data_IF_192460666543
#
_entry.id   IF_192460666543
#
_cell.length_a   1.000
_cell.length_b   1.000
_cell.length_c   1.000
_cell.angle_alpha   90.00
_cell.angle_beta   90.00
_cell.angle_gamma   90.00
#
_symmetry.space_group_name_H-M   'P 1'
#
loop_
_entity.id
_entity.type
_entity.pdbx_description
1 polymer ?
#
# COMPACT_ATOMS: atom_id res chain seq x y z
N UNK A 1 16.88 2.40 13.91
CA UNK A 1 17.41 1.93 13.33
C UNK A 1 18.72 3.30 12.54
N UNK A 2 19.82 2.55 12.76
CA UNK A 2 21.15 3.11 12.09
C UNK A 2 21.35 2.85 10.88
N UNK A 3 21.66 3.65 9.95
CA UNK A 3 22.61 3.59 8.72
C UNK A 3 24.48 3.87 9.00
N UNK A 4 25.06 2.39 8.65
CA UNK A 4 26.73 2.81 8.38
C UNK A 4 27.47 2.29 6.62
N UNK A 5 28.58 2.76 6.79
CA UNK A 5 28.93 2.55 5.78
C UNK A 5 29.83 1.06 6.67
N UNK A 6 30.87 0.78 5.20
CA UNK A 6 31.42 -0.13 5.57
C UNK A 6 32.43 -0.23 6.59
N UNK A 7 33.10 0.92 6.47
CA UNK A 7 34.12 1.27 7.49
C UNK A 7 33.70 1.62 9.38
N UNK A 8 31.86 1.61 9.36
CA UNK A 8 31.32 1.79 10.52
C UNK A 8 30.94 3.24 10.80
N UNK A 9 31.13 3.92 9.88
CA UNK A 9 30.92 5.77 10.05
C UNK A 9 29.29 5.29 9.80
N UNK A 10 29.11 6.34 10.68
CA UNK A 10 27.20 6.77 10.65
C UNK A 10 26.76 7.83 9.63
N UNK A 11 26.04 6.97 8.62
CA UNK A 11 25.56 7.45 7.25
C UNK A 11 23.93 8.46 7.47
N UNK A 12 23.88 9.41 7.47
CA UNK A 12 22.58 9.94 7.29
C UNK A 12 21.80 9.73 5.79
N UNK A 13 20.54 10.02 6.16
CA UNK A 13 18.97 9.54 5.07
C UNK A 13 19.61 10.11 4.04
N UNK A 14 19.76 11.37 4.17
CA UNK A 14 19.89 12.89 3.10
C UNK A 14 21.53 11.98 2.31
N UNK A 15 22.63 11.31 2.95
CA UNK A 15 23.47 11.26 2.58
C UNK A 15 23.56 9.68 1.08
N UNK A 16 22.52 9.01 2.00
CA UNK A 16 22.25 7.69 1.08
C UNK A 16 21.38 7.61 0.18
N UNK A 17 20.28 9.14 -0.15
CA UNK A 17 19.61 9.92 -1.25
C UNK A 17 20.81 10.33 -1.97
N UNK A 18 21.78 10.67 -1.77
CA UNK A 18 22.47 11.21 -3.08
C UNK A 18 23.08 10.14 -3.77
N UNK A 19 23.27 8.84 -3.45
CA UNK A 19 24.13 7.88 -3.80
C UNK A 19 23.40 7.73 -5.21
N UNK A 20 24.10 7.77 -6.13
CA UNK A 20 23.93 7.52 -7.60
C UNK A 20 24.19 6.20 -8.07
N UNK A 21 23.16 5.87 -8.56
CA UNK A 21 23.05 3.96 -9.03
C UNK A 21 22.96 3.42 -7.60
N UNK A 22 22.07 3.61 -7.19
CA UNK A 22 21.31 2.48 -6.33
C UNK A 22 21.49 1.16 -6.86
N UNK A 23 21.24 0.53 -7.41
CA UNK A 23 21.63 -0.84 -8.14
C UNK A 23 22.93 -1.43 -7.78
N UNK A 24 23.72 -0.71 -7.67
CA UNK A 24 25.07 -0.62 -6.86
C UNK A 24 25.65 -0.64 -6.10
N UNK A 25 24.56 -1.64 -4.92
CA UNK A 25 24.31 -1.36 -3.73
C UNK A 25 23.66 -1.96 -3.10
N UNK A 26 23.87 -2.32 -1.48
CA UNK A 26 22.79 -3.17 -0.72
C UNK A 26 22.73 -3.02 0.76
N UNK A 27 22.59 -3.87 1.42
CA UNK A 27 22.05 -3.12 2.86
C UNK A 27 22.45 -4.37 3.72
N UNK A 28 23.51 -4.91 4.01
CA UNK A 28 22.86 -6.03 5.04
C UNK A 28 22.62 -5.62 7.04
N UNK A 29 21.67 -6.50 7.13
CA UNK A 29 20.59 -6.02 8.32
C UNK A 29 21.29 -6.82 9.07
N UNK A 30 21.83 -6.12 10.10
CA UNK A 30 22.16 -6.51 11.72
C UNK A 30 20.69 -6.00 12.81
N UNK A 31 20.35 -7.71 13.32
CA UNK A 31 19.12 -7.47 14.00
C UNK A 31 19.47 -8.19 15.47
N UNK A 32 18.70 -7.69 16.72
CA UNK A 32 18.85 -7.95 17.69
C UNK A 32 18.39 -9.67 18.04
N UNK A 33 18.51 -10.12 19.82
CA UNK A 33 17.93 -11.16 19.76
C UNK A 33 16.08 -11.37 19.54
N UNK A 34 15.41 -10.40 19.05
CA UNK A 34 14.13 -10.23 19.26
C UNK A 34 13.93 -10.49 17.53
N UNK A 35 14.84 -10.27 16.54
CA UNK A 35 14.52 -9.95 15.45
C UNK A 35 14.40 -8.87 14.85
N UNK A 36 14.92 -7.60 15.86
CA UNK A 36 14.56 -6.39 15.62
C UNK A 36 15.71 -5.70 14.61
N UNK A 37 15.72 -4.55 13.44
CA UNK A 37 16.67 -4.35 12.96
C UNK A 37 17.16 -3.56 13.99
N UNK A 38 18.54 -3.15 14.01
CA UNK A 38 19.60 -2.15 14.95
C UNK A 38 20.38 -1.50 14.22
N UNK A 39 20.78 -1.92 13.15
CA UNK A 39 21.71 -1.57 11.85
C UNK A 39 22.24 -2.12 10.59
N UNK A 40 21.62 -1.10 9.72
CA UNK A 40 21.96 -1.79 8.48
C UNK A 40 23.58 -1.28 7.87
N UNK A 41 23.90 -1.41 7.31
CA UNK A 41 25.72 -1.15 6.56
C UNK A 41 25.21 -1.36 4.97
N UNK A 42 25.44 -0.24 4.97
CA UNK A 42 25.55 0.27 3.12
C UNK A 42 26.60 -0.48 2.52
N UNK A 43 26.51 -1.10 1.56
CA UNK A 43 28.09 -1.90 1.03
C UNK A 43 27.95 -1.97 -0.44
N UNK A 44 28.88 -1.99 -1.36
CA UNK A 44 28.73 -2.21 -2.61
C UNK A 44 28.31 -3.61 -2.94
N UNK A 45 27.22 -3.84 -3.74
CA UNK A 45 26.66 -5.11 -4.16
C UNK A 45 27.55 -6.47 -4.98
N UNK A 46 27.96 -7.00 -4.59
CA UNK A 46 28.26 -8.31 -5.24
C UNK A 46 27.64 -9.36 -6.48
N UNK A 47 28.11 -9.83 -7.10
CA UNK A 47 27.66 -10.34 -7.74
C UNK A 47 26.61 -11.66 -7.30
N UNK A 48 26.48 -11.95 -6.59
CA UNK A 48 26.19 -13.14 -5.65
C UNK A 48 24.19 -12.04 -5.13
N UNK A 49 24.74 -10.41 -4.75
CA UNK A 49 23.85 -10.13 -4.23
C UNK A 49 22.54 -9.37 -5.57
N UNK A 50 23.55 -9.31 -6.96
CA UNK A 50 22.72 -8.81 -8.38
C UNK A 50 22.05 -9.96 -8.67
N UNK A 51 22.42 -11.44 -8.23
CA UNK A 51 21.94 -12.50 -8.98
C UNK A 51 20.48 -12.85 -7.68
N UNK A 52 20.96 -12.43 -6.34
CA UNK A 52 19.47 -12.65 -5.24
C UNK A 52 18.31 -11.41 -5.86
N UNK A 53 18.96 -10.19 -6.52
CA UNK A 53 17.94 -8.83 -6.58
C UNK A 53 17.37 -9.35 -8.35
N UNK A 54 17.85 -9.82 -8.73
CA UNK A 54 17.52 -10.29 -9.85
C UNK A 54 16.24 -11.84 -9.82
N UNK A 55 16.42 -12.52 -8.75
CA UNK A 55 15.81 -13.43 -8.67
C UNK A 55 14.50 -13.02 -7.93
N UNK A 56 14.52 -12.36 -6.89
CA UNK A 56 13.72 -11.66 -6.43
C UNK A 56 12.72 -10.95 -7.23
N UNK A 57 13.42 -9.63 -8.07
CA UNK A 57 12.23 -9.02 -8.99
C UNK A 57 11.69 -10.13 -10.02
N UNK A 58 12.45 -10.93 -10.36
CA UNK A 58 11.74 -12.35 -11.25
C UNK A 58 10.39 -12.62 -10.48
N UNK A 59 11.15 -13.15 -9.47
CA UNK A 59 9.78 -13.91 -8.76
C UNK A 59 9.02 -12.68 -8.66
N UNK A 60 9.06 -11.92 -8.12
CA UNK A 60 7.91 -10.11 -7.74
C UNK A 60 7.30 -10.27 -9.46
N UNK A 61 7.72 -10.32 -10.77
CA UNK A 61 7.34 -10.08 -11.85
C UNK A 61 6.65 -11.60 -12.04
N UNK A 62 7.21 -12.73 -11.86
CA UNK A 62 6.54 -14.11 -12.30
C UNK A 62 5.27 -14.27 -11.44
N UNK A 63 4.40 -13.54 -10.62
CA UNK A 63 3.45 -13.66 -9.91
C UNK A 63 2.10 -14.36 -11.13
N UNK A 64 1.99 -15.29 -11.04
CA UNK A 64 0.89 -16.11 -12.20
C UNK A 64 -0.03 -14.83 -11.97
N UNK A 65 -0.03 -14.78 -13.69
CA UNK A 65 -1.61 -13.70 -13.99
C UNK A 65 -2.46 -14.36 -13.54
N UNK A 66 -3.26 -13.30 -13.13
CA UNK A 66 -5.14 -13.88 -12.68
C UNK A 66 -5.40 -14.44 -13.66
N UNK A 67 -5.90 -15.65 -13.39
CA UNK A 67 -6.74 -16.29 -14.44
C UNK A 67 -8.09 -16.22 -13.72
N UNK A 68 -8.81 -15.08 -14.66
CA UNK A 68 -10.18 -14.93 -14.67
C UNK A 68 -10.72 -16.40 -14.48
N UNK A 69 -11.94 -16.21 -13.92
CA UNK A 69 -13.00 -17.21 -13.51
C UNK A 69 -14.92 -16.56 -14.41
N UNK A 70 -15.21 -17.69 -14.25
CA UNK A 70 -16.24 -17.34 -15.39
C UNK A 70 -17.68 -16.80 -13.60
N UNK A 71 -17.96 -15.77 -14.57
CA UNK A 71 -19.21 -14.80 -13.19
C UNK A 71 -20.35 -14.75 -13.46
N UNK A 72 -21.32 -15.04 -12.54
CA UNK A 72 -23.01 -14.73 -13.39
C UNK A 72 -23.36 -12.96 -13.00
N UNK A 73 -23.09 -12.01 -13.98
CA UNK A 73 -23.36 -11.12 -13.64
C UNK A 73 -25.15 -10.92 -13.33
N UNK A 74 -25.63 -11.48 -12.77
CA UNK A 74 -27.11 -11.28 -11.91
C UNK A 74 -26.79 -11.46 -10.71
N UNK A 75 -25.60 -12.15 -10.35
CA UNK A 75 -25.23 -12.52 -8.65
C UNK A 75 -24.25 -11.52 -7.94
N UNK A 76 -24.05 -10.23 -9.10
CA UNK A 76 -22.68 -9.20 -8.72
C UNK A 76 -22.98 -8.97 -7.20
N UNK A 77 -24.03 -8.72 -6.45
CA UNK A 77 -24.64 -8.28 -5.18
C UNK A 77 -23.87 -9.29 -4.00
N UNK A 78 -24.64 -10.97 -4.34
CA UNK A 78 -23.95 -12.24 -3.35
C UNK A 78 -22.75 -11.81 -3.52
N UNK A 79 -22.08 -12.03 -5.04
CA UNK A 79 -20.55 -11.84 -4.94
C UNK A 79 -19.67 -11.27 -4.50
N UNK A 80 -20.04 -9.83 -3.82
CA UNK A 80 -19.50 -9.00 -3.58
C UNK A 80 -19.81 -9.02 -2.19
N UNK A 81 -21.17 -9.21 -1.59
CA UNK A 81 -21.40 -9.81 -0.57
C UNK A 81 -19.87 -10.41 0.51
N UNK A 82 -20.10 -11.93 -0.33
CA UNK A 82 -19.12 -12.49 0.30
C UNK A 82 -17.37 -12.20 -0.44
N UNK A 83 -17.12 -11.81 -0.88
CA UNK A 83 -15.92 -11.04 -1.41
C UNK A 83 -15.67 -10.12 -0.04
N UNK A 84 -16.77 -9.31 0.85
CA UNK A 84 -16.47 -8.53 1.67
C UNK A 84 -16.05 -9.29 2.79
N UNK A 85 -17.17 -9.88 3.04
CA UNK A 85 -17.39 -11.11 4.33
C UNK A 85 -16.16 -11.73 4.58
N UNK A 86 -15.64 -12.69 3.22
CA UNK A 86 -14.33 -12.85 3.52
C UNK A 86 -13.33 -12.60 3.56
N UNK A 87 -13.00 -10.86 3.03
CA UNK A 87 -11.91 -9.94 3.73
C UNK A 87 -11.69 -10.13 4.61
N UNK A 88 -12.84 -9.28 5.41
CA UNK A 88 -13.04 -8.41 6.48
C UNK A 88 -12.81 -9.49 7.84
N UNK A 89 -13.25 -10.85 7.18
CA UNK A 89 -13.64 -11.72 8.56
C UNK A 89 -12.07 -12.48 9.17
N UNK A 90 -11.16 -12.79 8.01
CA UNK A 90 -9.82 -13.23 8.11
C UNK A 90 -9.12 -11.80 8.65
N UNK A 91 -9.46 -10.68 8.76
CA UNK A 91 -8.34 -9.28 8.82
C UNK A 91 -8.78 -9.24 11.03
N UNK A 92 -10.44 -9.83 11.13
CA UNK A 92 -10.95 -9.25 12.67
C UNK A 92 -10.28 -10.02 13.14
N UNK A 93 -10.61 -11.67 12.89
CA UNK A 93 -10.40 -12.67 14.27
C UNK A 93 -9.23 -12.61 14.77
N UNK A 94 -7.78 -12.45 13.96
CA UNK A 94 -6.72 -12.29 14.83
C UNK A 94 -5.74 -11.98 14.37
N UNK A 95 -6.02 -11.21 13.25
CA UNK A 95 -5.24 -10.08 12.17
C UNK A 95 -4.49 -10.91 11.18
N UNK A 96 -4.60 -11.93 10.49
CA UNK A 96 -3.51 -12.72 9.87
C UNK A 96 -4.26 -12.66 9.22
N UNK A 97 -3.17 -12.70 8.26
CA UNK A 97 -3.34 -12.50 6.42
C UNK A 97 -3.29 -13.55 5.99
N UNK A 98 -4.41 -13.69 5.24
CA UNK A 98 -4.24 -15.09 3.94
C UNK A 98 -3.53 -14.76 2.83
N UNK A 99 -2.74 -14.77 2.38
CA UNK A 99 -2.15 -14.38 1.04
C UNK A 99 -3.55 -15.44 -0.06
N UNK A 100 -3.87 -16.54 0.45
CA UNK A 100 -4.63 -17.33 -0.73
C UNK A 100 -6.01 -16.61 -0.84
N UNK A 101 -6.72 -16.40 0.27
CA UNK A 101 -7.86 -15.34 0.22
C UNK A 101 -7.93 -14.21 -0.05
N UNK A 102 -7.19 -13.57 -0.08
CA UNK A 102 -6.72 -12.19 -0.84
C UNK A 102 -6.14 -12.32 -2.39
N UNK A 103 -6.02 -13.37 -3.08
CA UNK A 103 -5.71 -13.79 -4.25
C UNK A 103 -6.90 -13.94 -4.90
N UNK A 104 -7.85 -15.25 -4.66
CA UNK A 104 -9.19 -15.77 -4.26
C UNK A 104 -10.36 -14.41 -4.67
N UNK A 105 -9.97 -13.20 -4.05
CA UNK A 105 -11.02 -12.26 -3.48
C UNK A 105 -10.62 -11.44 -4.73
N UNK A 106 -8.74 -11.09 -5.17
CA UNK A 106 -8.84 -10.18 -5.98
C UNK A 106 -9.63 -11.11 -7.58
N UNK A 107 -9.31 -12.53 -7.77
CA UNK A 107 -9.32 -12.75 -8.74
C UNK A 107 -11.05 -13.03 -9.02
N UNK A 108 -11.73 -12.99 -7.73
CA UNK A 108 -13.09 -12.67 -8.39
C UNK A 108 -13.78 -11.21 -8.76
N UNK A 109 -13.65 -10.64 -7.88
CA UNK A 109 -13.16 -9.01 -7.98
C UNK A 109 -12.80 -7.96 -9.65
N UNK A 110 -11.72 -8.99 -10.06
CA UNK A 110 -10.89 -8.75 -11.06
C UNK A 110 -12.27 -9.24 -12.36
N UNK A 111 -12.34 -10.55 -12.17
CA UNK A 111 -13.31 -11.23 -13.17
C UNK A 111 -14.55 -10.47 -13.26
N UNK A 112 -15.35 -10.41 -11.78
CA UNK A 112 -16.39 -9.87 -12.31
C UNK A 112 -16.26 -8.16 -12.93
N UNK A 113 -15.29 -7.16 -12.78
CA UNK A 113 -14.61 -5.78 -13.25
C UNK A 113 -15.09 -6.54 -15.07
N UNK A 114 -14.11 -7.31 -15.14
CA UNK A 114 -13.40 -7.98 -16.44
C UNK A 114 -14.89 -8.17 -17.52
N UNK A 115 -15.81 -8.86 -17.14
CA UNK A 115 -16.71 -9.29 -17.66
C UNK A 115 -18.16 -8.51 -17.62
N UNK A 116 -18.29 -8.16 -16.46
CA UNK A 116 -19.65 -7.38 -16.05
C UNK A 116 -19.54 -5.71 -15.97
N UNK A 117 -18.16 -5.38 -15.92
CA UNK A 117 -18.21 -3.88 -15.48
C UNK A 117 -18.01 -3.42 -13.84
N UNK A 118 -17.62 -2.09 -13.78
CA UNK A 118 -17.58 -1.52 -12.25
C UNK A 118 -19.20 -1.74 -12.10
N UNK A 119 -20.02 -2.44 -11.23
CA UNK A 119 -21.43 -1.74 -10.56
C UNK A 119 -21.31 -0.44 -10.08
N UNK A 120 -22.79 0.13 -9.90
CA UNK A 120 -22.76 1.50 -9.45
C UNK A 120 -23.62 1.65 -7.71
N UNK A 121 -23.74 2.50 -7.49
CA UNK A 121 -25.00 2.06 -6.06
C UNK A 121 -26.09 2.07 -6.60
N UNK A 122 -26.81 2.17 -7.80
CA UNK A 122 -28.19 1.66 -8.35
C UNK A 122 -28.25 0.36 -8.32
N UNK A 123 -27.07 -0.27 -8.90
CA UNK A 123 -26.97 -1.85 -8.53
C UNK A 123 -26.14 -3.00 -7.50
N UNK A 124 -25.66 -1.51 -6.52
CA UNK A 124 -25.01 -2.67 -5.30
C UNK A 124 -25.40 -1.53 -4.29
N UNK A 125 -25.02 -2.13 -2.68
CA UNK A 125 -24.48 -1.16 -2.04
C UNK A 125 -23.61 -0.92 -1.78
N UNK A 126 -23.48 0.04 -0.62
CA UNK A 126 -22.44 0.58 -0.47
C UNK A 126 -21.07 -0.49 0.13
N UNK A 127 -21.88 -1.28 1.11
CA UNK A 127 -20.74 -2.70 1.33
C UNK A 127 -20.09 -3.65 0.41
N UNK A 128 -20.79 -3.63 -0.50
CA UNK A 128 -21.11 -4.38 -2.10
C UNK A 128 -20.06 -3.68 -2.40
N UNK A 129 -19.92 -1.98 -2.93
CA UNK A 129 -19.02 -1.06 -3.41
C UNK A 129 -17.79 -1.43 -2.60
N UNK A 130 -17.83 -1.33 -1.29
CA UNK A 130 -16.58 -1.57 -0.30
C UNK A 130 -16.01 -2.38 -0.83
N UNK A 131 -16.43 -3.67 -1.15
CA UNK A 131 -15.82 -5.00 -1.23
C UNK A 131 -14.93 -4.93 -2.30
N UNK A 132 -15.26 -3.90 -3.44
CA UNK A 132 -14.26 -3.68 -5.09
C UNK A 132 -12.67 -2.84 -4.40
N UNK A 133 -13.41 -1.65 -3.51
CA UNK A 133 -12.00 -1.13 -3.24
C UNK A 133 -10.91 -2.06 -1.72
N UNK A 134 -11.64 -2.86 -1.09
CA UNK A 134 -10.55 -3.41 -0.13
C UNK A 134 -10.17 -4.37 -0.84
N UNK A 135 -10.30 -5.56 -1.77
CA UNK A 135 -9.95 -6.15 -2.25
C UNK A 135 -8.39 -5.37 -2.86
N UNK A 136 -8.81 -4.63 -3.69
CA UNK A 136 -7.54 -3.29 -4.42
C UNK A 136 -6.60 -3.18 -3.41
N UNK A 137 -7.29 -2.49 -2.07
CA UNK A 137 -6.14 -1.89 -1.20
C UNK A 137 -5.30 -3.20 -0.37
N UNK A 138 -6.09 -4.28 -0.28
CA UNK A 138 -4.72 -5.40 0.37
C UNK A 138 -4.56 -6.04 -1.07
N UNK A 139 -5.01 -5.77 -2.06
CA UNK A 139 -4.21 -6.72 -3.17
C UNK A 139 -2.49 -6.48 -3.32
N UNK A 140 -1.87 -6.47 -4.63
CA UNK A 140 -0.75 -6.47 -5.08
C UNK A 140 -0.49 -5.08 -5.68
N UNK A 141 0.09 -4.58 -5.85
CA UNK A 141 0.75 -3.08 -6.48
C UNK A 141 0.92 -2.69 -7.67
N UNK A 142 0.78 -4.25 -8.60
CA UNK A 142 0.10 -3.97 -9.84
C UNK A 142 -1.09 -3.78 -10.29
N UNK A 143 -1.73 -4.79 -9.88
CA UNK A 143 -3.28 -4.46 -10.22
C UNK A 143 -4.00 -3.85 -9.55
N UNK A 144 -3.41 -2.68 -8.15
CA UNK A 144 -3.73 -1.55 -7.57
C UNK A 144 -4.07 -0.77 -8.62
N UNK A 145 -2.75 -0.66 -9.14
CA UNK A 145 -1.95 0.93 -10.55
C UNK A 145 -2.86 -0.08 -11.89
N UNK A 146 -3.67 -0.91 -11.83
CA UNK A 146 -3.87 -1.34 -13.21
C UNK A 146 -5.58 -1.09 -12.96
N UNK A 147 -5.81 -0.85 -11.88
CA UNK A 147 -7.54 -0.66 -11.98
C UNK A 147 -7.30 0.45 -11.27
N UNK A 148 -6.42 1.46 -10.41
CA UNK A 148 -6.68 2.64 -10.16
C UNK A 148 -7.87 3.67 -11.06
N UNK A 149 -7.15 3.72 -12.23
CA UNK A 149 -8.06 4.74 -13.23
C UNK A 149 -10.05 4.60 -13.35
N UNK A 150 -10.35 3.28 -13.02
CA UNK A 150 -11.59 2.74 -13.33
C UNK A 150 -12.05 2.99 -11.83
N UNK A 151 -11.56 2.98 -10.65
CA UNK A 151 -11.95 3.04 -9.26
C UNK A 151 -11.87 4.82 -9.44
N UNK A 152 -11.00 5.79 -9.74
CA UNK A 152 -10.98 7.29 -9.33
C UNK A 152 -12.44 7.38 -10.61
N UNK A 153 -12.52 6.80 -11.36
CA UNK A 153 -13.81 7.24 -12.21
C UNK A 153 -15.31 6.89 -11.56
N UNK A 154 -14.79 5.63 -10.70
CA UNK A 154 -16.20 5.29 -9.98
C UNK A 154 -16.71 6.24 -8.95
N UNK A 155 -15.42 7.17 -8.43
CA UNK A 155 -15.24 7.86 -7.22
C UNK A 155 -16.09 8.98 -7.81
N UNK A 156 -15.87 9.62 -8.98
CA UNK A 156 -16.11 10.98 -9.22
C UNK A 156 -17.44 10.97 -9.69
N UNK A 157 -18.08 9.50 -10.58
CA UNK A 157 -19.30 9.51 -10.50
C UNK A 157 -19.86 9.32 -9.18
N UNK A 158 -19.36 9.63 -7.67
CA UNK A 158 -19.87 9.39 -6.86
C UNK A 158 -20.42 7.79 -6.29
N UNK A 159 -19.62 6.41 -6.96
CA UNK A 159 -20.47 5.28 -6.45
C UNK A 159 -19.13 4.68 -5.36
N UNK A 160 -18.24 5.31 -5.32
CA UNK A 160 -16.85 5.53 -4.49
C UNK A 160 -17.01 6.98 -3.70
N UNK A 161 -16.43 6.61 -2.37
CA UNK A 161 -15.58 8.02 -1.61
C UNK A 161 -14.34 8.41 -2.35
N UNK A 162 -14.07 10.00 -2.34
CA UNK A 162 -13.07 10.05 -2.31
C UNK A 162 -11.87 9.83 -1.59
N UNK A 163 -12.23 9.74 -0.10
CA UNK A 163 -11.02 9.20 0.95
C UNK A 163 -10.33 7.93 0.41
N UNK A 164 -10.98 7.00 0.18
CA UNK A 164 -10.99 5.95 -0.70
C UNK A 164 -9.74 5.86 -1.43
N UNK A 165 -9.82 6.37 -2.57
CA UNK A 165 -8.92 6.72 -3.54
C UNK A 165 -8.06 6.70 -2.97
N UNK A 166 -8.11 8.19 -2.54
CA UNK A 166 -6.66 8.60 -1.82
C UNK A 166 -5.93 8.05 -1.06
N UNK A 167 -6.47 7.42 -0.24
CA UNK A 167 -5.83 5.93 0.94
C UNK A 167 -4.86 4.83 -0.67
N UNK A 168 -5.68 4.69 -1.26
CA UNK A 168 -5.24 3.79 -2.23
C UNK A 168 -3.84 4.59 -3.10
N UNK A 169 -4.11 5.76 -3.84
CA UNK A 169 -3.53 6.36 -4.11
C UNK A 169 -2.01 6.44 -3.41
N UNK A 170 -2.05 6.63 -1.98
CA UNK A 170 -0.75 6.55 -1.14
C UNK A 170 0.05 4.96 -0.66
N UNK A 171 -0.83 4.31 -0.66
CA UNK A 171 -0.45 3.00 -0.69
C UNK A 171 0.46 2.76 -1.96
N UNK A 172 -0.72 3.31 -3.42
CA UNK A 172 0.43 2.81 -4.42
C UNK A 172 1.73 3.49 -4.42
N UNK A 173 2.50 4.58 -3.97
CA UNK A 173 3.05 5.42 -4.06
C UNK A 173 3.94 5.13 -3.03
N UNK A 174 3.58 4.73 -1.53
CA UNK A 174 4.74 4.16 -0.70
C UNK A 174 5.45 2.86 -1.36
N UNK A 175 4.51 1.87 -2.43
CA UNK A 175 4.75 0.73 -2.64
C UNK A 175 5.46 0.49 -3.96
N UNK A 176 5.82 1.80 -3.88
CA UNK A 176 6.93 2.05 -5.16
C UNK A 176 7.71 3.01 -4.81
N UNK A 177 8.02 2.93 -3.40
CA UNK A 177 9.07 4.03 -2.63
C UNK A 177 9.16 5.36 -2.88
N UNK A 178 7.42 5.97 -3.34
CA UNK A 178 7.34 7.56 -3.38
C UNK A 178 6.29 7.85 -2.08
N UNK A 179 6.84 9.43 -2.06
CA UNK A 179 6.56 9.97 -0.98
C UNK A 179 4.70 10.05 -1.25
N UNK A 180 3.85 9.58 0.05
CA UNK A 180 2.88 9.78 -0.22
C UNK A 180 1.92 11.04 -0.13
N UNK A 181 0.98 11.24 -0.21
CA UNK A 181 0.14 12.81 -0.77
C UNK A 181 -0.34 13.13 0.36
N UNK A 182 -1.47 12.39 1.07
CA UNK A 182 -2.65 12.41 1.95
C UNK A 182 -1.81 12.18 3.63
N UNK A 183 -0.79 11.16 3.67
CA UNK A 183 -0.45 11.21 4.74
C UNK A 183 -1.26 9.61 5.59
N UNK A 184 -1.60 8.41 4.74
CA UNK A 184 -2.66 7.69 5.24
C UNK A 184 -2.00 6.57 5.62
N UNK A 185 -0.75 6.20 4.84
CA UNK A 185 0.40 5.44 5.23
C UNK A 185 1.22 5.32 6.57
N UNK A 186 1.17 4.67 7.07
CA UNK A 186 2.33 4.30 8.64
C UNK A 186 2.63 3.29 8.51
N UNK A 187 3.75 3.13 9.36
CA UNK A 187 4.51 1.94 9.31
C UNK A 187 5.49 1.71 10.44
N UNK A 188 5.69 0.29 11.01
CA UNK A 188 6.56 0.02 11.94
C UNK A 188 8.16 0.27 11.95
N UNK A 189 8.41 0.95 12.79
CA UNK A 189 10.28 0.97 13.31
C UNK A 189 10.44 0.75 14.12
N UNK A 190 10.93 -0.72 14.81
CA UNK A 190 10.72 -1.62 15.83
C UNK A 190 9.26 -1.21 16.80
N UNK A 191 9.27 -0.69 17.39
CA UNK A 191 8.15 -0.86 18.72
C UNK A 191 7.37 0.86 18.31
N UNK A 192 7.77 1.27 17.51
CA UNK A 192 7.42 2.74 17.53
C UNK A 192 6.64 2.64 15.60
N UNK A 193 5.38 3.42 15.86
CA UNK A 193 4.90 3.66 14.31
C UNK A 193 5.22 4.72 13.85
N UNK A 194 5.75 4.86 12.69
CA UNK A 194 5.98 6.15 12.12
C UNK A 194 5.41 6.43 11.04
N UNK A 195 5.15 7.43 10.21
CA UNK A 195 5.05 8.09 9.01
C UNK A 195 5.55 7.78 8.08
N UNK A 196 5.05 7.60 6.85
CA UNK A 196 5.71 7.14 5.60
C UNK A 196 5.98 8.27 5.17
N UNK A 197 7.46 8.68 4.23
CA UNK A 197 7.81 10.09 3.82
C UNK A 197 6.62 10.44 2.91
N UNK A 198 6.30 11.76 3.16
CA UNK A 198 5.04 12.66 3.00
C UNK A 198 5.13 13.70 1.85
N UNK A 199 4.86 13.67 0.85
CA UNK A 199 5.34 15.07 -0.42
C UNK A 199 4.56 16.47 0.40
N UNK A 200 5.29 17.43 0.74
CA UNK A 200 4.87 18.56 1.12
C UNK A 200 4.17 19.07 2.09
N UNK A 201 4.69 18.20 3.53
CA UNK A 201 3.98 18.19 4.36
C UNK A 201 3.48 19.44 4.69
N UNK A 202 3.69 20.54 4.59
CA UNK A 202 3.12 22.04 5.26
C UNK A 202 1.79 22.02 4.37
N UNK A 203 1.40 21.37 3.28
CA UNK A 203 0.25 21.18 2.34
C UNK A 203 -1.26 20.52 2.70
N UNK A 204 -0.57 19.37 3.13
CA UNK A 204 -1.35 17.99 3.64
C UNK A 204 -2.58 18.22 4.11
N UNK A 205 -2.65 18.69 4.73
CA UNK A 205 -3.94 19.22 5.45
C UNK A 205 -5.30 19.89 4.55
N UNK A 206 -4.52 21.03 3.96
CA UNK A 206 -4.92 21.00 2.71
C UNK A 206 -5.65 19.94 1.98
N UNK A 207 -4.91 19.31 1.40
CA UNK A 207 -5.44 17.90 0.25
C UNK A 207 -6.18 17.07 1.31
N UNK A 208 -6.09 16.86 2.39
CA UNK A 208 -6.78 15.85 2.90
C UNK A 208 -8.33 16.84 3.07
N UNK A 209 -8.36 17.58 3.46
CA UNK A 209 -9.76 18.69 3.70
C UNK A 209 -10.83 18.28 1.78
N UNK A 210 -10.07 18.59 1.03
CA UNK A 210 -10.25 18.42 -0.23
C UNK A 210 -11.01 16.88 -0.42
N UNK A 211 -10.60 15.77 -0.36
CA UNK A 211 -10.78 14.36 0.10
C UNK A 211 -11.83 13.87 1.44
N UNK A 212 -12.20 15.03 1.99
CA UNK A 212 -12.52 14.79 3.24
C UNK A 212 -12.76 14.14 3.98
N UNK A 213 -10.99 13.95 4.10
CA UNK A 213 -10.20 13.55 6.27
C UNK A 213 -9.83 14.59 6.66
N UNK A 214 -9.92 14.11 8.35
CA UNK A 214 -9.67 15.27 9.05
C UNK A 214 -8.04 15.49 9.04
N UNK A 215 -7.82 16.46 9.99
CA UNK A 215 -6.20 17.09 9.85
C UNK A 215 -5.24 15.85 9.90
N UNK A 216 -4.21 15.33 9.23
CA UNK A 216 -3.16 14.97 9.71
C UNK A 216 -2.59 14.10 10.66
N UNK A 217 -2.55 15.56 11.83
CA UNK A 217 -2.61 15.43 13.55
C UNK A 217 -3.20 14.45 14.09
N UNK A 218 -4.66 14.99 13.64
CA UNK A 218 -5.33 14.02 14.53
C UNK A 218 -5.88 12.81 14.22
N UNK A 219 -5.80 12.39 13.22
CA UNK A 219 -5.57 11.08 12.70
C UNK A 219 -4.39 10.34 12.91
N UNK A 220 -2.97 11.25 13.22
CA UNK A 220 -1.62 10.43 13.58
C UNK A 220 -1.72 10.02 15.20
N UNK A 221 -2.99 10.44 16.02
CA UNK A 221 -3.05 10.42 17.20
C UNK A 221 -3.32 8.61 17.23
N UNK A 222 -3.90 8.08 16.64
CA UNK A 222 -4.01 6.59 16.98
C UNK A 222 -2.85 5.83 16.85
N UNK A 223 -1.79 6.59 16.39
CA UNK A 223 -0.39 5.56 16.28
C UNK A 223 0.41 6.55 17.42
N UNK A 224 -0.18 7.43 18.19
CA UNK A 224 0.92 8.19 19.41
C UNK A 224 2.20 8.90 17.97
N UNK A 225 2.00 9.33 16.61
CA UNK A 225 2.66 9.87 16.19
C UNK A 225 2.77 11.32 15.99
N UNK A 226 3.45 12.10 16.63
CA UNK A 226 3.21 13.35 16.60
C UNK A 226 3.54 13.98 15.21
N UNK A 227 2.68 15.00 15.05
CA UNK A 227 2.91 15.86 13.56
C UNK A 227 2.88 17.28 13.98
N UNK A 228 4.23 18.12 14.04
CA UNK A 228 4.61 19.39 14.45
C UNK A 228 4.89 20.15 13.20
N UNK A 229 4.13 19.79 11.87
CA UNK A 229 4.55 20.60 10.83
C UNK A 229 3.67 22.01 10.41
N UNK A 230 3.57 22.88 10.53
CA UNK A 230 3.02 24.33 10.27
C UNK A 230 2.49 24.03 9.05
N UNK A 231 1.00 24.01 8.77
CA UNK A 231 0.62 23.75 7.60
C UNK A 231 0.29 25.49 6.99
N UNK A 232 0.38 25.34 5.65
CA UNK A 232 0.23 26.86 4.85
C UNK A 232 -0.99 26.71 4.10
N UNK A 233 -1.43 27.96 3.74
CA UNK A 233 -3.18 27.53 3.09
C UNK A 233 -3.05 27.22 1.92
#
# INVERSE_FOLDING_TARGET
MIFKNEKGELLSLDSIRKIQNLDEWTTDSYVDKNGDIKELILRKATTEDKKLQERIQKALEDQPAIQLVDIDCTKKQEILQEVFESDQSMRTNDGSINPEIDRQNLTTVISLLEKCGIPTLNEVDEIQMNAIWVVFQHGDNANRKKYLPLLEQSAENGDLKAIQIAMMKDRTLMMDGEPQVYGTQVSKNGNEWVLYELSNPEKVNKRRAEMGFEPLQDYLQRWDIEFNVKQTE
#
